data_IF_260160801448
#
_entry.id   IF_260160801448
#
_cell.length_a   1.000
_cell.length_b   1.000
_cell.length_c   1.000
_cell.angle_alpha   90.00
_cell.angle_beta   90.00
_cell.angle_gamma   90.00
#
_symmetry.space_group_name_H-M   'P 1'
#
loop_
_entity.id
_entity.type
_entity.pdbx_description
1 polymer ?
#
# COMPACT_ATOMS: atom_id res chain seq x y z
N UNK A 1 1.64 6.99 -7.90
CA UNK A 1 1.13 5.53 -7.87
C UNK A 1 1.86 4.94 -7.83
N UNK A 2 1.56 3.33 -7.00
CA UNK A 2 2.20 2.58 -6.87
C UNK A 2 1.01 1.38 -5.84
N UNK A 3 0.78 0.97 -7.41
CA UNK A 3 -0.65 -0.66 -7.64
C UNK A 3 0.89 -1.62 -6.98
N UNK A 4 0.86 -2.38 -5.56
CA UNK A 4 1.96 -3.24 -5.73
C UNK A 4 1.16 -4.66 -5.78
N UNK A 5 1.10 -5.46 -7.11
CA UNK A 5 0.52 -6.62 -7.74
C UNK A 5 1.06 -7.77 -7.08
N UNK A 6 0.84 -8.66 -5.88
CA UNK A 6 1.44 -9.67 -5.74
C UNK A 6 1.11 -10.89 -5.76
N UNK A 7 2.43 -11.71 -6.18
CA UNK A 7 1.91 -13.03 -6.99
C UNK A 7 2.47 -14.01 -6.19
N UNK A 8 1.55 -14.69 -5.34
CA UNK A 8 1.88 -15.71 -4.55
C UNK A 8 2.77 -17.31 -5.13
N UNK A 9 3.68 -17.70 -4.27
CA UNK A 9 4.49 -18.70 -5.18
C UNK A 9 3.71 -20.33 -4.92
N UNK A 10 4.12 -20.45 -6.54
CA UNK A 10 3.36 -21.94 -6.70
C UNK A 10 1.74 -21.82 -7.82
N UNK A 11 1.37 -20.81 -7.81
CA UNK A 11 0.28 -20.51 -8.52
C UNK A 11 0.46 -19.54 -9.81
N UNK A 12 0.38 -19.97 -11.05
CA UNK A 12 0.31 -18.09 -11.83
C UNK A 12 -1.12 -17.82 -12.22
N UNK A 13 -1.42 -17.23 -10.51
CA UNK A 13 -2.85 -16.63 -10.44
C UNK A 13 -2.43 -15.28 -9.51
N UNK A 14 -2.74 -14.30 -9.51
CA UNK A 14 -3.14 -13.17 -9.04
C UNK A 14 -4.20 -13.87 -7.29
N UNK A 15 -3.27 -13.55 -6.71
CA UNK A 15 -4.35 -13.21 -4.87
C UNK A 15 -4.53 -12.22 -3.88
N UNK A 16 -3.41 -11.34 -4.48
CA UNK A 16 -3.84 -10.11 -3.33
C UNK A 16 -3.52 -9.00 -4.45
N UNK A 17 -4.29 -7.69 -4.57
CA UNK A 17 -3.93 -6.50 -4.95
C UNK A 17 -3.81 -5.42 -3.85
N UNK A 18 -2.96 -5.09 -3.04
CA UNK A 18 -2.74 -4.02 -1.99
C UNK A 18 -2.74 -2.48 -3.04
N UNK A 19 -3.55 -1.79 -2.61
CA UNK A 19 -4.09 -0.58 -3.22
C UNK A 19 -3.38 0.70 -1.94
N UNK A 20 -1.87 0.98 -2.21
CA UNK A 20 -1.24 2.12 -1.36
C UNK A 20 -1.29 3.22 -2.35
N UNK A 21 -1.88 4.70 -2.05
CA UNK A 21 -1.82 5.41 -2.62
C UNK A 21 -1.43 6.63 -1.29
N UNK A 22 -0.52 7.35 -2.06
CA UNK A 22 0.04 8.87 -1.43
C UNK A 22 -1.47 9.59 -0.71
N UNK A 23 -0.91 10.48 0.52
CA UNK A 23 -2.09 11.16 1.18
C UNK A 23 -2.74 11.99 0.64
N UNK A 24 -2.47 12.40 -1.37
CA UNK A 24 -2.56 13.65 -1.77
C UNK A 24 -3.86 13.38 -2.76
N UNK A 25 -4.31 11.88 -2.77
CA UNK A 25 -5.54 11.56 -3.91
C UNK A 25 -6.35 10.82 -3.51
N UNK A 26 -7.25 11.56 -2.52
CA UNK A 26 -9.02 10.68 -2.59
C UNK A 26 -9.55 10.10 -3.31
N UNK A 27 -9.59 10.18 -4.65
CA UNK A 27 -10.42 10.05 -6.02
C UNK A 27 -9.18 8.89 -6.87
N UNK A 28 -7.85 8.64 -6.27
CA UNK A 28 -7.62 7.56 -6.70
C UNK A 28 -7.42 6.12 -6.29
N UNK A 29 -7.27 6.26 -4.57
CA UNK A 29 -7.68 4.78 -4.16
C UNK A 29 -9.16 3.99 -4.31
N UNK A 30 -10.27 4.96 -4.82
CA UNK A 30 -11.61 4.48 -5.13
C UNK A 30 -11.83 3.98 -6.33
N UNK A 31 -10.69 4.74 -7.10
CA UNK A 31 -11.04 3.81 -8.78
C UNK A 31 -9.91 2.88 -8.76
N UNK A 32 -8.56 2.77 -7.87
CA UNK A 32 -7.82 1.52 -7.93
C UNK A 32 -8.43 -0.09 -7.38
N UNK A 33 -9.28 0.26 -6.17
CA UNK A 33 -10.27 -0.76 -5.76
C UNK A 33 -11.44 -1.35 -6.54
N UNK A 34 -11.88 -0.38 -7.13
CA UNK A 34 -12.52 -0.95 -8.26
C UNK A 34 -12.05 -1.06 -9.49
N UNK A 35 -10.86 -1.23 -9.67
CA UNK A 35 -9.78 -1.62 -10.68
C UNK A 35 -9.12 -3.05 -10.20
N UNK A 36 -9.21 -2.92 -9.26
CA UNK A 36 -8.38 -3.82 -8.62
C UNK A 36 -9.86 -5.49 -8.27
N UNK A 37 -10.56 -5.02 -7.64
CA UNK A 37 -11.86 -5.85 -8.06
C UNK A 37 -12.58 -6.27 -9.15
N UNK A 38 -12.39 -5.61 -10.27
CA UNK A 38 -12.49 -5.63 -11.49
C UNK A 38 -11.67 -7.27 -12.12
N UNK A 39 -10.30 -7.04 -11.99
CA UNK A 39 -9.18 -7.63 -12.44
C UNK A 39 -8.76 -9.15 -11.66
N UNK A 40 -9.52 -8.99 -10.38
CA UNK A 40 -8.99 -10.35 -9.53
C UNK A 40 -9.88 -11.50 -10.21
N UNK A 41 -9.37 -12.57 -10.36
CA UNK A 41 -10.30 -13.88 -10.69
C UNK A 41 -10.95 -14.68 -9.61
N UNK A 42 -12.37 -14.69 -10.84
CA UNK A 42 -13.20 -15.92 -9.59
C UNK A 42 -12.50 -16.34 -8.54
N UNK A 43 -12.78 -16.53 -7.55
CA UNK A 43 -11.97 -17.16 -5.94
C UNK A 43 -11.32 -16.52 -5.51
N UNK A 44 -11.02 -15.05 -5.86
CA UNK A 44 -9.76 -14.56 -5.49
C UNK A 44 -9.91 -13.43 -4.10
N UNK A 45 -9.02 -12.61 -4.02
CA UNK A 45 -9.00 -11.74 -2.49
C UNK A 45 -8.38 -10.51 -3.31
N UNK A 46 -8.79 -9.84 -2.53
CA UNK A 46 -8.66 -8.00 -2.53
C UNK A 46 -8.33 -7.33 -1.55
N UNK A 47 -7.07 -6.88 -0.52
CA UNK A 47 -7.10 -6.51 0.75
C UNK A 47 -6.95 -5.05 0.23
N UNK A 48 -7.75 -4.24 0.47
CA UNK A 48 -7.82 -2.38 0.87
C UNK A 48 -7.10 -2.08 1.73
N UNK A 49 -5.44 -1.70 1.71
CA UNK A 49 -4.98 -1.09 2.87
C UNK A 49 -4.71 0.26 2.83
N UNK A 50 -5.08 1.17 1.71
CA UNK A 50 -5.28 2.44 1.66
C UNK A 50 -6.54 2.93 2.30
N UNK A 51 -6.35 4.30 2.48
CA UNK A 51 -7.48 5.28 3.43
C UNK A 51 -8.54 5.90 2.23
N UNK A 52 -9.45 5.58 1.94
CA UNK A 52 -10.61 5.86 1.33
C UNK A 52 -11.47 7.54 1.80
N UNK A 53 -11.20 8.22 1.33
CA UNK A 53 -11.96 9.77 1.42
C UNK A 53 -13.13 10.12 0.87
N UNK A 54 -13.63 9.16 -0.39
CA UNK A 54 -14.64 8.97 -0.78
C UNK A 54 -15.04 7.44 -1.15
N UNK A 55 -16.22 7.41 -1.20
CA UNK A 55 -17.33 5.91 -1.10
C UNK A 55 -16.66 5.60 -2.76
N UNK A 56 -16.54 4.00 -2.74
CA UNK A 56 -16.41 2.88 -4.09
C UNK A 56 -17.53 2.17 -4.45
N UNK A 57 -17.83 2.17 -5.34
CA UNK A 57 -19.04 1.58 -6.44
C UNK A 57 -18.49 0.10 -6.58
N UNK A 58 -19.21 -1.22 -6.03
CA UNK A 58 -18.60 -2.41 -6.59
C UNK A 58 -19.96 -2.66 -7.08
N UNK A 59 -19.64 -3.72 -8.36
CA UNK A 59 -20.69 -3.97 -9.22
C UNK A 59 -21.15 -5.28 -8.85
N UNK A 60 -21.64 -5.74 -7.38
CA UNK A 60 -22.32 -6.94 -7.14
C UNK A 60 -22.72 -8.26 -8.22
N UNK A 61 -23.36 -7.76 -8.87
CA UNK A 61 -23.79 -8.31 -10.11
C UNK A 61 -22.91 -8.62 -11.07
N UNK A 62 -21.31 -8.54 -11.21
CA UNK A 62 -20.64 -8.91 -12.01
C UNK A 62 -19.79 -10.08 -10.65
N UNK A 63 -19.67 -9.40 -9.31
CA UNK A 63 -19.10 -10.27 -8.33
C UNK A 63 -19.61 -11.27 -8.19
N UNK A 64 -20.89 -11.90 -7.99
CA UNK A 64 -21.47 -12.91 -7.10
C UNK A 64 -21.03 -13.74 -7.66
N UNK A 65 -20.99 -14.01 -8.21
CA UNK A 65 -20.72 -15.37 -9.59
C UNK A 65 -18.81 -15.67 -9.53
N UNK A 66 -18.22 -14.65 -9.08
CA UNK A 66 -16.85 -14.58 -9.13
C UNK A 66 -16.45 -15.32 -7.32
N UNK A 67 -17.38 -15.00 -6.89
CA UNK A 67 -16.59 -15.63 -5.55
C UNK A 67 -15.80 -14.75 -4.85
N UNK A 68 -16.11 -13.34 -4.94
CA UNK A 68 -14.26 -12.42 -4.52
C UNK A 68 -14.56 -12.02 -3.29
N UNK A 69 -13.19 -12.13 -2.31
CA UNK A 69 -13.10 -11.71 -0.85
C UNK A 69 -12.58 -10.39 -0.80
N UNK A 70 -13.10 -9.59 -0.65
CA UNK A 70 -12.84 -8.10 -0.07
C UNK A 70 -12.39 -8.25 1.53
N UNK A 71 -11.03 -7.47 2.00
CA UNK A 71 -10.52 -7.44 3.01
C UNK A 71 -10.57 -5.87 3.73
N UNK A 72 -10.80 -5.14 4.45
CA UNK A 72 -9.97 -4.10 5.39
C UNK A 72 -9.53 -4.10 6.23
N UNK A 73 -8.65 -3.13 6.80
CA UNK A 73 -8.38 -3.28 8.16
C UNK A 73 -7.39 -2.07 8.59
N UNK A 74 -7.71 -1.60 9.79
CA UNK A 74 -6.51 -0.80 9.96
C UNK A 74 -5.21 -1.50 10.94
N UNK A 75 -3.96 -1.41 10.74
CA UNK A 75 -2.82 -1.29 11.52
C UNK A 75 -2.76 -1.81 12.94
N UNK A 76 -3.18 -3.34 13.62
CA UNK A 76 -2.99 -3.36 14.77
C UNK A 76 -1.53 -3.71 15.52
N UNK A 77 -0.44 -3.71 14.56
CA UNK A 77 0.75 -3.69 14.86
C UNK A 77 0.96 -4.85 15.59
N UNK A 78 0.08 -6.19 15.80
CA UNK A 78 0.49 -7.57 16.39
C UNK A 78 1.82 -7.99 15.95
N UNK A 79 2.14 -7.93 14.02
CA UNK A 79 3.02 -8.05 13.70
C UNK A 79 4.93 -7.40 13.87
N UNK A 80 4.08 -6.62 15.14
CA UNK A 80 6.01 -6.00 15.21
C UNK A 80 6.66 -6.75 15.90
N UNK A 81 6.49 -7.54 16.81
CA UNK A 81 7.86 -8.50 17.31
C UNK A 81 8.05 -9.54 16.36
N UNK A 82 7.34 -9.82 15.32
CA UNK A 82 7.97 -10.35 14.24
C UNK A 82 8.70 -9.78 13.34
N UNK A 83 8.24 -8.74 12.71
CA UNK A 83 9.40 -7.95 12.01
C UNK A 83 10.59 -7.10 12.70
N UNK A 84 10.62 -7.09 13.75
CA UNK A 84 11.59 -6.88 14.74
C UNK A 84 12.81 -7.86 14.68
N UNK A 85 12.22 -9.24 14.79
CA UNK A 85 13.12 -10.58 14.91
C UNK A 85 13.82 -10.79 13.50
N UNK A 86 13.09 -10.40 12.20
CA UNK A 86 13.52 -10.50 10.81
C UNK A 86 14.58 -9.55 10.87
N UNK A 87 14.26 -7.99 11.23
CA UNK A 87 15.40 -6.85 11.00
C UNK A 87 16.56 -7.14 11.80
N UNK A 88 16.65 -8.43 13.04
CA UNK A 88 17.73 -8.51 13.99
C UNK A 88 18.51 -9.04 13.50
N UNK A 89 17.70 -10.47 12.84
CA UNK A 89 17.91 -11.31 11.88
C UNK A 89 19.08 -10.77 10.17
N UNK A 90 18.75 -9.99 10.25
CA UNK A 90 19.42 -9.75 8.61
C UNK A 90 18.50 -9.85 7.41
N UNK A 91 17.32 -10.00 7.50
CA UNK A 91 16.49 -11.01 6.64
C UNK A 91 15.36 -9.79 6.23
N UNK A 92 15.30 -8.20 6.93
CA UNK A 92 14.83 -7.32 6.61
C UNK A 92 15.56 -6.12 6.35
N UNK A 93 15.50 -5.76 5.56
CA UNK A 93 16.47 -4.05 5.31
C UNK A 93 15.76 -2.86 5.07
N UNK A 94 14.92 -2.22 6.68
CA UNK A 94 14.01 -1.45 6.16
C UNK A 94 14.81 -0.16 6.06
N UNK A 95 16.31 0.23 6.28
CA UNK A 95 17.14 1.60 5.05
C UNK A 95 16.89 1.54 4.26
N UNK A 96 16.77 0.41 3.07
CA UNK A 96 16.20 0.66 1.82
C UNK A 96 15.30 1.67 1.63
N UNK A 97 14.22 1.24 2.30
CA UNK A 97 12.65 2.38 2.28
C UNK A 97 12.83 3.86 2.06
N UNK A 98 14.10 4.29 3.33
CA UNK A 98 14.69 5.95 3.77
C UNK A 98 15.00 6.26 2.40
N UNK A 99 14.29 6.77 1.82
CA UNK A 99 15.06 7.55 0.66
C UNK A 99 15.72 8.73 0.77
N UNK A 100 14.96 9.54 1.32
CA UNK A 100 15.80 10.99 1.95
C UNK A 100 15.96 11.39 3.45
N UNK A 101 16.71 12.27 4.24
CA UNK A 101 17.33 11.96 5.34
C UNK A 101 17.57 13.81 5.51
N UNK A 102 17.00 14.17 6.90
CA UNK A 102 16.79 15.59 7.42
C UNK A 102 17.13 15.47 8.68
N UNK A 103 17.63 17.25 8.91
CA UNK A 103 17.90 17.52 10.46
C UNK A 103 16.16 18.25 10.75
N UNK A 104 16.34 17.93 12.29
CA UNK A 104 14.73 18.72 12.82
C UNK A 104 14.72 20.06 12.23
N UNK A 105 15.83 20.95 11.85
CA UNK A 105 15.48 22.34 11.72
C UNK A 105 15.53 22.07 10.02
N UNK A 106 15.11 21.10 9.58
CA UNK A 106 15.04 21.21 7.68
C UNK A 106 13.58 20.81 8.07
N UNK A 107 12.47 20.36 8.96
CA UNK A 107 11.39 19.81 8.34
C UNK A 107 10.47 20.24 8.03
N UNK A 108 10.37 21.50 7.18
CA UNK A 108 9.99 22.30 6.20
C UNK A 108 10.05 22.06 5.08
N UNK A 109 11.31 21.63 4.48
CA UNK A 109 11.85 20.84 3.70
C UNK A 109 11.89 19.90 2.93
N UNK A 110 11.54 18.75 4.78
CA UNK A 110 11.41 17.68 4.46
C UNK A 110 10.12 17.10 3.91
N UNK A 111 8.97 18.15 4.17
CA UNK A 111 7.59 18.31 3.67
C UNK A 111 7.86 18.30 2.56
N UNK A 112 8.23 19.18 1.97
CA UNK A 112 8.31 19.77 0.47
C UNK A 112 8.52 18.44 -0.36
N UNK A 113 9.94 18.38 0.12
CA UNK A 113 10.33 16.58 -0.44
C UNK A 113 9.31 15.06 -0.28
N UNK A 114 8.38 15.36 0.11
CA UNK A 114 7.25 14.15 0.89
C UNK A 114 6.44 14.69 -0.25
N UNK A 115 5.63 15.80 -0.12
CA UNK A 115 4.54 16.21 -1.10
C UNK A 115 4.85 15.72 -2.05
N UNK A 116 5.68 16.68 -3.11
CA UNK A 116 5.84 15.47 -4.61
C UNK A 116 7.21 14.55 -5.02
N UNK A 117 6.73 13.07 -4.34
CA UNK A 117 7.42 12.16 -4.80
C UNK A 117 7.79 11.54 -6.07
N UNK A 118 6.92 12.88 -7.37
CA UNK A 118 7.54 12.06 -8.59
C UNK A 118 8.55 12.98 -9.00
N UNK A 119 8.79 14.41 -8.59
CA UNK A 119 9.60 15.11 -9.02
C UNK A 119 10.49 14.54 -7.42
N UNK A 120 10.53 14.65 -6.36
CA UNK A 120 11.76 14.43 -5.78
C UNK A 120 11.91 13.02 -5.77
N UNK A 121 11.92 11.63 -5.97
CA UNK A 121 11.98 10.29 -6.20
C UNK A 121 11.96 10.08 -4.62
N UNK A 122 11.09 10.68 -3.38
CA UNK A 122 10.65 10.56 -2.25
C UNK A 122 10.01 9.09 -2.03
N UNK A 123 10.39 7.73 -1.40
CA UNK A 123 9.66 6.83 -1.03
C UNK A 123 9.37 7.16 0.57
N UNK A 124 10.19 7.33 1.40
CA UNK A 124 10.13 7.46 2.93
C UNK A 124 11.10 8.48 3.05
N UNK A 125 10.91 10.04 4.04
CA UNK A 125 11.21 10.40 4.50
C UNK A 125 12.30 10.08 6.17
N UNK A 126 13.30 10.49 6.24
CA UNK A 126 13.59 10.55 8.13
C UNK A 126 13.59 11.34 8.47
N UNK A 127 13.38 12.50 9.25
CA UNK A 127 13.67 13.19 10.17
C UNK A 127 14.75 12.73 11.75
N UNK A 128 16.08 12.82 11.46
CA UNK A 128 16.80 12.76 12.43
C UNK A 128 16.98 13.86 13.55
N UNK A 129 17.46 13.64 14.49
CA UNK A 129 17.81 14.49 15.50
C UNK A 129 19.31 15.20 15.54
#
# INVERSE_FOLDING_TARGET
MKALVYYGPGKRSLQTVAVVDPVESWRAAARELSTAVALVRPGGHVANVGVHGKPTTLHLEDLWIRDVTITTGLVDTASTPMLLRLLRAGRLDAGRIVTHRFGFDEVPQAYDVFDDPVTSGALKVAVLR
#
